data_IF_838055623515
#
_entry.id   IF_838055623515
#
_cell.length_a   1.000
_cell.length_b   1.000
_cell.length_c   1.000
_cell.angle_alpha   90.00
_cell.angle_beta   90.00
_cell.angle_gamma   90.00
#
_symmetry.space_group_name_H-M   'P 1'
#
loop_
_entity.id
_entity.type
_entity.pdbx_description
1 polymer ?
#
# COMPACT_ATOMS: atom_id res chain seq x y z
N UNK A 1 1.39 4.40 -13.09
CA UNK A 1 2.87 5.26 -12.65
C UNK A 1 3.72 5.72 -11.88
N UNK A 2 4.48 5.06 -11.23
CA UNK A 2 5.23 5.26 -10.06
C UNK A 2 5.40 6.85 -9.84
N UNK A 3 4.98 7.21 -8.97
CA UNK A 3 5.59 8.85 -8.38
C UNK A 3 6.52 9.02 -7.31
N UNK A 4 6.85 8.05 -6.31
CA UNK A 4 7.49 8.53 -5.64
C UNK A 4 8.02 7.03 -5.14
N UNK A 5 9.38 6.97 -4.98
CA UNK A 5 10.38 5.79 -5.21
C UNK A 5 10.72 5.39 -3.24
N UNK A 6 10.82 3.85 -3.27
CA UNK A 6 11.48 3.84 -1.86
C UNK A 6 12.57 4.50 -1.29
N UNK A 7 13.00 4.66 -0.52
CA UNK A 7 14.10 5.30 0.59
C UNK A 7 14.38 6.83 0.45
N UNK A 8 15.59 7.26 0.45
CA UNK A 8 15.96 8.57 0.59
C UNK A 8 15.67 9.67 -0.86
N UNK A 9 14.86 10.70 -0.30
CA UNK A 9 13.94 11.21 -1.20
C UNK A 9 14.16 12.99 -0.50
N UNK A 10 14.29 13.70 -1.35
CA UNK A 10 14.18 14.70 -1.11
C UNK A 10 13.17 15.71 -1.55
N UNK A 11 12.26 16.08 -0.82
CA UNK A 11 10.75 16.49 -1.12
C UNK A 11 10.79 18.06 -1.38
N UNK A 12 11.71 18.65 -0.44
CA UNK A 12 11.65 20.26 -0.96
C UNK A 12 10.14 20.67 0.35
N UNK A 13 9.75 19.51 0.55
CA UNK A 13 8.40 19.84 1.78
C UNK A 13 8.36 19.73 3.21
N UNK A 14 8.57 20.51 3.38
CA UNK A 14 8.64 20.66 5.16
C UNK A 14 7.96 20.30 6.18
N UNK A 15 8.40 19.09 7.01
CA UNK A 15 7.58 18.23 7.85
C UNK A 15 7.29 16.89 6.72
N UNK A 16 7.85 16.60 5.50
CA UNK A 16 7.44 15.60 4.84
C UNK A 16 8.51 14.61 5.17
N UNK A 17 8.40 13.75 5.20
CA UNK A 17 9.48 12.67 5.46
C UNK A 17 10.37 12.13 4.10
N UNK A 18 11.67 12.27 4.30
CA UNK A 18 12.80 12.36 3.33
C UNK A 18 13.18 11.00 3.19
N UNK A 19 12.19 10.09 3.97
CA UNK A 19 12.64 8.79 3.94
C UNK A 19 11.15 7.64 3.50
N UNK A 20 11.36 7.13 1.95
CA UNK A 20 10.08 6.75 1.87
C UNK A 20 10.03 4.68 1.93
N UNK A 21 9.08 4.45 3.03
CA UNK A 21 9.36 2.91 3.23
C UNK A 21 8.70 2.20 2.36
N UNK A 22 8.20 2.92 0.91
CA UNK A 22 6.99 2.34 0.18
C UNK A 22 6.97 2.69 -1.08
N UNK A 23 6.53 2.10 -1.94
CA UNK A 23 6.65 3.63 -3.39
C UNK A 23 5.03 3.51 -3.61
N UNK A 24 4.79 4.76 -4.33
CA UNK A 24 3.66 5.34 -4.92
C UNK A 24 3.26 5.32 -6.13
N UNK A 25 2.19 4.39 -6.54
CA UNK A 25 1.89 4.14 -7.96
C UNK A 25 0.08 5.00 -7.86
N UNK A 26 0.25 6.21 -8.75
CA UNK A 26 -0.89 6.90 -8.95
C UNK A 26 -1.15 6.61 -10.16
N UNK A 27 -2.73 6.54 -10.32
CA UNK A 27 -4.08 6.29 -11.79
C UNK A 27 -5.19 6.94 -10.75
N UNK A 28 -6.00 7.36 -11.72
CA UNK A 28 -7.35 7.70 -11.57
C UNK A 28 -8.35 6.98 -10.26
N UNK A 29 -9.09 7.89 -9.17
CA UNK A 29 -9.99 8.00 -8.45
C UNK A 29 -10.35 6.70 -8.80
N UNK A 30 -10.63 5.82 -7.73
CA UNK A 30 -11.30 3.95 -7.91
C UNK A 30 -11.09 3.39 -8.76
N UNK A 31 -9.54 3.47 -9.46
CA UNK A 31 -8.96 2.34 -9.90
C UNK A 31 -8.60 1.09 -8.91
N UNK A 32 -8.94 -0.14 -9.77
CA UNK A 32 -8.81 -1.27 -8.96
C UNK A 32 -7.44 -1.74 -8.68
N UNK A 33 -7.61 -2.29 -7.35
CA UNK A 33 -5.98 -2.56 -6.55
C UNK A 33 -6.33 -3.93 -6.15
N UNK A 34 -5.28 -4.39 -6.55
CA UNK A 34 -5.33 -6.17 -7.22
C UNK A 34 -3.92 -6.58 -5.93
N UNK A 35 -4.18 -7.97 -5.31
CA UNK A 35 -3.44 -8.77 -4.39
C UNK A 35 -2.12 -8.58 -5.06
N UNK A 36 -1.05 -8.78 -4.54
CA UNK A 36 0.20 -8.73 -5.16
C UNK A 36 0.33 -10.21 -5.41
N UNK A 37 0.24 -11.00 -4.02
CA UNK A 37 0.39 -12.49 -4.09
C UNK A 37 -0.73 -12.54 -3.15
N UNK A 38 -1.29 -13.87 -3.31
CA UNK A 38 -2.08 -15.29 -2.45
C UNK A 38 -1.68 -14.84 -0.80
N UNK A 39 -2.59 -14.22 -0.09
CA UNK A 39 -2.52 -14.78 1.34
C UNK A 39 -3.72 -14.07 2.41
N UNK A 40 -3.35 -14.16 3.59
CA UNK A 40 -4.43 -13.61 4.85
C UNK A 40 -4.34 -11.90 4.72
N UNK A 41 -5.92 -11.80 4.44
CA UNK A 41 -5.55 -10.33 5.01
C UNK A 41 -6.06 -10.26 6.60
N UNK A 42 -4.83 -9.36 7.05
CA UNK A 42 -4.28 -9.31 8.83
C UNK A 42 -5.12 -8.05 9.34
N UNK A 43 -5.21 -7.01 7.83
CA UNK A 43 -5.70 -5.67 8.47
C UNK A 43 -6.84 -5.23 7.08
N UNK A 44 -7.66 -4.84 7.36
CA UNK A 44 -8.85 -3.97 6.46
C UNK A 44 -9.30 -2.80 7.32
N UNK A 45 -9.39 -1.62 7.10
CA UNK A 45 -9.67 -0.51 7.60
C UNK A 45 -8.94 0.77 7.85
N UNK A 46 -9.38 1.95 8.43
CA UNK A 46 -8.83 2.83 8.35
C UNK A 46 -7.40 2.82 9.69
N UNK A 47 -6.58 3.61 9.34
CA UNK A 47 -5.23 3.55 9.73
C UNK A 47 -4.19 5.07 9.44
N UNK A 48 -4.68 5.69 10.83
CA UNK A 48 -4.01 6.85 10.86
C UNK A 48 -3.45 7.43 9.10
N UNK A 49 -1.93 8.04 9.37
CA UNK A 49 -1.79 8.49 7.80
C UNK A 49 -2.14 7.65 6.36
N UNK A 50 -2.16 6.51 6.80
CA UNK A 50 -1.98 5.82 5.38
C UNK A 50 -3.90 5.69 5.05
N UNK A 51 -5.17 6.78 5.95
CA UNK A 51 -6.21 6.16 5.34
C UNK A 51 -6.67 5.22 5.50
N UNK A 52 -7.70 4.59 4.63
CA UNK A 52 -8.23 3.39 4.40
C UNK A 52 -6.75 2.24 4.08
N UNK A 53 -6.44 1.56 4.95
CA UNK A 53 -5.54 0.67 4.67
C UNK A 53 -5.74 -1.10 4.84
N UNK A 54 -4.77 -1.87 3.41
CA UNK A 54 -5.14 -3.35 3.22
C UNK A 54 -3.79 -3.57 3.69
N UNK A 55 -3.50 -4.88 4.52
CA UNK A 55 -2.30 -5.22 4.50
C UNK A 55 -2.47 -7.09 4.37
N UNK A 56 -1.77 -8.08 3.75
CA UNK A 56 -1.96 -8.75 3.22
C UNK A 56 -0.75 -9.59 4.46
N UNK A 57 -0.97 -10.61 4.99
CA UNK A 57 0.05 -11.62 5.29
C UNK A 57 0.85 -13.40 4.13
N UNK A 58 1.62 -12.89 3.66
CA UNK A 58 1.64 -13.73 2.18
C UNK A 58 2.13 -15.41 2.94
N UNK A 59 2.74 -15.22 4.20
CA UNK A 59 3.65 -16.37 5.12
C UNK A 59 5.06 -15.80 4.83
N UNK A 60 5.78 -16.69 5.53
CA UNK A 60 7.30 -16.88 5.40
C UNK A 60 7.75 -15.19 5.58
N UNK A 61 7.30 -14.35 6.57
CA UNK A 61 7.74 -13.08 6.96
C UNK A 61 6.81 -11.97 6.08
N UNK A 62 6.85 -12.16 5.00
CA UNK A 62 6.15 -11.18 4.05
C UNK A 62 4.70 -10.52 3.94
N UNK A 63 4.70 -9.75 4.39
CA UNK A 63 3.42 -8.86 4.01
C UNK A 63 3.29 -7.69 2.52
N UNK A 64 2.44 -7.07 2.82
CA UNK A 64 2.06 -6.17 1.66
C UNK A 64 1.09 -5.27 2.13
N UNK A 65 1.55 -3.80 2.22
CA UNK A 65 0.45 -2.74 2.57
C UNK A 65 -0.08 -2.02 1.10
N UNK A 66 -1.23 -1.52 1.49
CA UNK A 66 -2.22 -0.93 0.43
C UNK A 66 -2.82 0.10 0.68
N UNK A 67 -2.13 1.20 1.00
CA UNK A 67 -2.89 2.92 1.43
C UNK A 67 -3.43 3.37 0.55
N UNK A 68 -3.89 4.87 1.10
CA UNK A 68 -4.75 5.23 0.47
C UNK A 68 -6.00 5.00 -0.18
N UNK A 69 -6.38 4.10 0.21
CA UNK A 69 -7.43 3.99 -0.64
C UNK A 69 -9.10 4.49 -0.14
N UNK A 70 -10.02 4.15 -1.64
CA UNK A 70 -10.97 5.24 -1.19
C UNK A 70 -12.28 4.13 -0.60
N UNK A 71 -12.46 3.11 -1.13
CA UNK A 71 -13.05 2.11 -0.41
C UNK A 71 -12.18 0.86 -0.60
N UNK A 72 -12.53 -0.21 0.58
CA UNK A 72 -12.38 -1.61 1.10
C UNK A 72 -13.15 -2.22 0.29
N UNK A 73 -12.74 -3.57 -0.10
CA UNK A 73 -13.46 -4.56 -0.63
C UNK A 73 -13.13 -5.85 -0.10
N UNK A 74 -12.75 -5.96 0.64
CA UNK A 74 -12.06 -7.49 1.66
C UNK A 74 -12.45 -6.81 3.23
N UNK A 75 -12.09 -7.73 3.58
CA UNK A 75 -12.40 -7.69 5.37
C UNK A 75 -10.88 -8.27 5.83
N UNK A 76 -10.92 -8.23 7.24
CA UNK A 76 -9.59 -8.95 7.96
C UNK A 76 -9.84 -10.19 8.44
N UNK A 77 -8.98 -11.11 8.25
CA UNK A 77 -9.14 -12.77 7.92
C UNK A 77 -9.95 -13.31 6.82
N UNK A 78 -9.99 -12.46 5.84
CA UNK A 78 -10.63 -13.10 4.53
C UNK A 78 -9.24 -13.45 3.98
N UNK A 79 -9.26 -14.79 3.25
CA UNK A 79 -8.35 -15.34 2.57
C UNK A 79 -8.28 -14.63 0.62
N UNK A 80 -7.25 -14.52 0.44
CA UNK A 80 -7.21 -13.75 -1.29
C UNK A 80 -5.97 -14.51 -1.95
N UNK A 81 -6.49 -14.52 -3.43
CA UNK A 81 -5.67 -15.16 -4.50
C UNK A 81 -4.40 -14.06 -5.09
N UNK A 82 -3.54 -14.39 -5.84
CA UNK A 82 -2.79 -13.44 -6.23
C UNK A 82 -4.10 -12.99 -7.64
N UNK A 83 -3.59 -11.52 -8.17
CA UNK A 83 -4.56 -10.67 -8.62
C UNK A 83 -6.33 -10.21 -8.72
N UNK A 84 -6.42 -10.72 -7.31
CA UNK A 84 -7.39 -10.50 -6.84
C UNK A 84 -7.86 -9.16 -6.70
N UNK A 85 -9.24 -8.46 -6.75
CA UNK A 85 -9.01 -6.78 -6.56
C UNK A 85 -9.60 -6.86 -4.78
N UNK A 86 -9.10 -6.20 -3.93
CA UNK A 86 -8.79 -5.63 -2.57
C UNK A 86 -9.52 -4.92 -2.21
N UNK A 87 -9.42 -3.29 -3.13
CA UNK A 87 -9.77 -2.00 -2.54
C UNK A 87 -9.55 -1.25 -4.31
N UNK A 88 -10.11 -0.07 -4.03
CA UNK A 88 -9.99 0.65 -5.06
C UNK A 88 -9.40 1.62 -4.53
N UNK A 89 -8.43 2.43 -5.54
CA UNK A 89 -7.22 3.76 -5.50
C UNK A 89 -8.07 4.69 -5.10
N UNK A 90 -7.82 5.58 -4.31
CA UNK A 90 -8.34 7.04 -3.71
C UNK A 90 -7.21 7.93 -2.88
N UNK A 91 -7.32 8.81 -1.76
CA UNK A 91 -6.17 10.02 -1.54
C UNK A 91 -7.01 10.00 0.33
N UNK A 92 -7.11 8.98 0.56
CA UNK A 92 -7.26 9.09 1.67
C UNK A 92 -6.54 9.03 2.68
N UNK A 93 -6.58 9.49 4.07
CA UNK A 93 -5.16 9.92 5.22
C UNK A 93 -4.54 11.20 4.66
N UNK A 94 -3.24 10.81 5.24
CA UNK A 94 -1.99 11.89 4.62
C UNK A 94 -1.81 11.68 2.77
N UNK A 95 -2.84 12.26 1.83
CA UNK A 95 -2.00 11.79 0.53
C UNK A 95 -2.58 13.42 0.11
N UNK A 96 -1.97 13.92 -0.75
CA UNK A 96 -2.01 14.64 -2.28
C UNK A 96 -2.67 14.46 -3.45
N UNK A 97 -2.99 13.10 -3.52
CA UNK A 97 -3.61 13.01 -5.03
C UNK A 97 -3.78 11.37 -4.79
N UNK A 98 -4.46 10.87 -5.81
CA UNK A 98 -5.20 9.62 -5.86
C UNK A 98 -3.90 8.68 -6.87
N UNK A 99 -3.35 7.79 -5.24
CA UNK A 99 -2.54 7.15 -5.64
C UNK A 99 -2.51 5.47 -4.50
N UNK A 100 -1.99 4.62 -4.86
CA UNK A 100 -1.49 3.73 -3.91
C UNK A 100 -0.23 3.86 -3.56
N UNK A 101 -0.21 3.81 -1.86
CA UNK A 101 1.03 3.39 -1.08
C UNK A 101 1.10 2.00 -1.03
N UNK A 102 2.16 1.50 -1.96
CA UNK A 102 2.56 -0.15 -2.01
C UNK A 102 3.59 0.09 -1.65
N UNK A 103 3.59 -0.85 0.47
CA UNK A 103 4.82 -1.30 0.69
C UNK A 103 4.71 -2.75 0.74
N UNK A 104 6.18 -3.32 1.05
CA UNK A 104 6.45 -4.63 1.12
C UNK A 104 7.24 -4.70 2.67
N UNK A 105 6.44 -5.45 3.56
CA UNK A 105 6.91 -5.58 4.92
C UNK A 105 7.46 -7.15 5.03
N UNK A 106 9.32 -7.38 5.01
CA UNK A 106 10.01 -8.84 5.04
C UNK A 106 10.57 -8.61 6.57
N UNK A 107 9.82 -9.73 7.31
CA UNK A 107 10.17 -10.12 8.86
C UNK A 107 10.36 -8.64 9.57
N UNK A 108 9.47 -7.64 9.82
CA UNK A 108 9.43 -6.53 10.55
C UNK A 108 10.25 -5.23 9.88
N UNK A 109 10.79 -5.64 8.96
CA UNK A 109 11.10 -4.15 7.91
C UNK A 109 10.80 -4.16 6.52
N UNK A 110 10.60 -2.80 6.17
CA UNK A 110 10.06 -2.66 4.98
C UNK A 110 11.28 -2.73 4.13
N UNK A 111 11.00 -2.91 2.55
CA UNK A 111 12.14 -3.24 2.09
C UNK A 111 11.91 -1.81 0.74
N UNK A 112 12.43 -2.21 -0.43
CA UNK A 112 12.68 -1.37 -1.95
C UNK A 112 11.66 -2.54 -2.40
N UNK A 113 10.21 -2.44 -2.57
CA UNK A 113 9.45 -3.10 -3.69
C UNK A 113 9.54 -3.96 -5.27
N UNK A 114 10.32 -2.59 -5.65
CA UNK A 114 11.39 -2.94 -6.93
C UNK A 114 11.75 -4.06 -7.12
N UNK A 115 12.32 -4.67 -5.72
CA UNK A 115 13.05 -5.45 -6.08
C UNK A 115 12.41 -6.85 -5.94
N UNK A 116 11.14 -6.30 -5.51
CA UNK A 116 10.08 -7.93 -5.21
C UNK A 116 8.97 -7.78 -6.57
N UNK A 117 9.22 -7.03 -7.47
CA UNK A 117 7.98 -7.20 -8.72
C UNK A 117 8.36 -7.72 -9.59
#
# INVERSE_FOLDING_TARGET
VITSYFGRRNTGIRGASTYHEAIDIANSYGTAIYAADGGTVTYSGWRGGYGYLVIIDHGNGYQTYYGHNSSLVVSTGEHVYKGQQIARMGSTGVSSGNHCHFGILINGTFVNPLNYL
#
